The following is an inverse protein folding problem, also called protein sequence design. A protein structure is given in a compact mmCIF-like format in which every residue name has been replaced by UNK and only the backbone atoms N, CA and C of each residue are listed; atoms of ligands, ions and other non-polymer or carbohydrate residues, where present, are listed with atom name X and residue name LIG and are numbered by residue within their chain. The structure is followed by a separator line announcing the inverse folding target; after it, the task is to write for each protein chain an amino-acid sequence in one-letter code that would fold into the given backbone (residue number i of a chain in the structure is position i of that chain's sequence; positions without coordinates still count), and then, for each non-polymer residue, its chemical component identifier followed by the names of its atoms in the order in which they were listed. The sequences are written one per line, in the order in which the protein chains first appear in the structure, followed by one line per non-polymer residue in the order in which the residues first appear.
data_IF_426349565128
#
_entry.id   IF_426349565128
#
_cell.length_a   1.000
_cell.length_b   1.000
_cell.length_c   1.000
_cell.angle_alpha   90.00
_cell.angle_beta   90.00
_cell.angle_gamma   90.00
#
_symmetry.space_group_name_H-M   'P 1'
#
loop_
_entity.id
_entity.type
_entity.pdbx_description
1 polymer ?
#
# COMPACT_ATOMS: atom_id res chain seq x y z
N UNK A 1 12.66 17.00 4.80
CA UNK A 1 13.44 16.09 4.47
C UNK A 1 14.74 15.93 5.45
N UNK A 2 15.06 14.56 6.19
CA UNK A 2 16.27 14.07 6.23
C UNK A 2 16.93 14.28 5.68
N UNK A 3 18.03 14.35 6.17
CA UNK A 3 19.47 14.19 4.96
C UNK A 3 20.09 12.78 5.58
N UNK A 4 20.04 11.81 4.31
CA UNK A 4 20.23 10.46 4.06
C UNK A 4 21.40 10.13 4.62
N UNK A 5 22.86 10.91 4.86
CA UNK A 5 23.85 11.12 5.41
C UNK A 5 23.76 10.83 6.81
N UNK A 6 22.68 11.96 7.47
CA UNK A 6 22.62 11.87 9.40
C UNK A 6 22.63 10.96 9.33
N UNK A 7 23.63 11.08 10.80
CA UNK A 7 23.57 9.82 12.10
C UNK A 7 22.36 9.99 12.35
N UNK A 8 21.38 10.77 12.20
CA UNK A 8 19.79 10.85 12.57
C UNK A 8 18.72 9.98 11.57
N UNK A 9 19.31 9.77 11.00
CA UNK A 9 18.52 9.13 9.06
C UNK A 9 19.00 7.49 9.61
N UNK A 10 20.64 6.92 10.01
CA UNK A 10 21.09 6.37 10.21
C UNK A 10 20.48 5.02 11.66
N UNK A 11 19.91 6.10 12.48
CA UNK A 11 19.14 5.84 13.41
C UNK A 11 17.67 5.29 13.30
N UNK A 12 17.23 6.47 12.95
CA UNK A 12 15.74 6.03 12.27
C UNK A 12 15.98 4.43 11.48
N UNK A 13 16.46 4.42 10.34
CA UNK A 13 16.45 3.08 10.03
C UNK A 13 16.76 1.50 10.62
N UNK A 14 17.75 1.69 11.87
CA UNK A 14 18.16 0.87 12.52
C UNK A 14 16.73 0.82 13.54
N UNK A 15 16.02 1.48 14.20
CA UNK A 15 14.97 1.84 14.98
C UNK A 15 13.99 1.15 14.09
N UNK A 16 13.74 1.52 13.19
CA UNK A 16 12.20 0.79 11.77
C UNK A 16 12.68 -0.59 11.88
N UNK A 17 14.23 -0.97 11.39
CA UNK A 17 14.20 -2.25 11.46
C UNK A 17 13.90 -3.72 12.66
N UNK A 18 13.95 -2.81 13.65
CA UNK A 18 14.11 -3.50 14.92
C UNK A 18 12.83 -3.91 15.12
N UNK A 19 12.01 -2.52 15.38
CA UNK A 19 10.58 -2.07 15.51
C UNK A 19 9.50 -2.69 14.93
N UNK A 20 9.80 -2.60 13.73
CA UNK A 20 8.55 -2.70 12.54
C UNK A 20 8.10 -4.28 12.49
N UNK A 21 8.70 -5.03 12.53
CA UNK A 21 8.74 -6.84 12.67
C UNK A 21 7.71 -6.89 13.85
N UNK A 22 8.37 -6.19 15.10
CA UNK A 22 7.62 -6.77 16.41
C UNK A 22 5.66 -6.07 16.12
N UNK A 23 5.91 -4.96 15.70
CA UNK A 23 4.38 -3.98 15.40
C UNK A 23 3.35 -4.89 14.36
N UNK A 24 4.57 -5.51 13.22
CA UNK A 24 3.65 -5.91 12.06
C UNK A 24 2.83 -7.69 13.23
N UNK A 25 3.76 -7.90 13.70
CA UNK A 25 2.72 -8.95 14.40
C UNK A 25 1.45 -8.76 15.56
N UNK A 26 1.65 -7.45 15.80
CA UNK A 26 0.66 -7.19 16.69
C UNK A 26 -0.64 -6.62 16.13
N UNK A 27 -0.44 -6.17 14.57
CA UNK A 27 -0.90 -5.68 13.73
C UNK A 27 -1.75 -6.24 12.88
N UNK A 28 -1.62 -7.37 12.74
CA UNK A 28 -2.36 -8.80 11.74
C UNK A 28 -3.48 -8.80 11.59
N UNK A 29 -4.20 -8.50 10.56
CA UNK A 29 -5.44 -8.51 10.33
C UNK A 29 -6.61 -7.14 10.55
N UNK A 30 -5.63 -6.23 10.87
CA UNK A 30 -6.12 -5.21 10.87
C UNK A 30 -5.28 -4.13 10.62
N UNK A 31 -4.34 -3.86 9.71
CA UNK A 31 -4.06 -3.19 8.63
C UNK A 31 -3.95 -3.80 7.30
N UNK A 32 -4.68 -2.85 6.46
CA UNK A 32 -4.54 -3.10 4.86
C UNK A 32 -3.42 -2.43 3.92
N UNK A 33 -3.10 -3.51 3.34
CA UNK A 33 -1.79 -2.60 3.01
C UNK A 33 -2.37 -1.41 1.14
N UNK A 34 -3.44 -1.76 0.75
CA UNK A 34 -3.86 -1.50 0.04
C UNK A 34 -5.65 -1.67 -0.07
N UNK A 35 -6.58 -1.00 -1.28
CA UNK A 35 -8.11 -1.38 -1.03
C UNK A 35 -8.42 -2.75 -1.59
N UNK A 36 -7.60 -3.11 -2.36
CA UNK A 36 -7.71 -4.56 -3.22
C UNK A 36 -7.94 -5.15 -1.81
N UNK A 37 -6.63 -5.37 -0.99
CA UNK A 37 -6.78 -6.41 0.30
C UNK A 37 -7.71 -5.97 1.36
N UNK A 38 -8.49 -4.84 1.63
CA UNK A 38 -9.40 -4.10 1.97
C UNK A 38 -10.73 -4.83 1.84
N UNK A 39 -11.54 -4.76 0.13
CA UNK A 39 -12.19 -5.12 -0.12
C UNK A 39 -12.26 -6.73 -0.11
N UNK A 40 -11.18 -7.07 -0.15
CA UNK A 40 -11.49 -8.83 -0.06
C UNK A 40 -11.72 -9.16 1.58
N UNK A 41 -10.85 -8.89 2.55
CA UNK A 41 -11.47 -9.01 3.74
C UNK A 41 -12.50 -8.54 4.44
N UNK A 42 -13.41 -7.48 3.47
CA UNK A 42 -14.18 -7.16 3.82
C UNK A 42 -15.40 -7.74 3.13
N UNK A 43 -15.15 -8.57 2.09
CA UNK A 43 -16.45 -9.45 1.74
C UNK A 43 -15.89 -10.55 1.98
N UNK A 44 -14.63 -11.48 2.74
CA UNK A 44 -14.61 -12.48 3.66
C UNK A 44 -15.83 -11.98 4.80
N UNK A 45 -15.69 -11.12 5.03
CA UNK A 45 -16.35 -10.35 6.36
C UNK A 45 -17.70 -10.51 6.34
N UNK A 46 -18.54 -10.16 4.92
CA UNK A 46 -20.08 -10.02 5.19
C UNK A 46 -20.48 -12.07 4.86
N UNK A 47 -19.56 -12.59 4.07
CA UNK A 47 -19.72 -13.93 4.09
C UNK A 47 -19.76 -14.96 5.43
N UNK A 48 -19.21 -14.64 6.27
CA UNK A 48 -18.41 -15.28 6.98
C UNK A 48 -19.76 -14.57 8.47
N UNK A 49 -19.92 -13.52 8.16
CA UNK A 49 -20.56 -12.76 9.50
C UNK A 49 -22.15 -12.50 9.09
N UNK A 50 -23.11 -13.10 9.85
CA UNK A 50 -24.21 -12.31 8.83
C UNK A 50 -25.14 -10.71 9.31
N UNK A 51 -24.05 -10.56 10.02
CA UNK A 51 -24.34 -9.03 10.56
C UNK A 51 -24.34 -7.88 9.40
N UNK A 52 -24.07 -8.18 8.23
CA UNK A 52 -24.11 -7.04 6.97
C UNK A 52 -25.54 -6.98 6.39
N UNK A 53 -26.02 -5.71 7.10
CA UNK A 53 -27.93 -5.84 6.87
C UNK A 53 -28.23 -4.74 6.59
N UNK A 54 -29.36 -4.14 6.01
CA UNK A 54 -29.76 -3.04 5.68
C UNK A 54 -29.61 -1.78 6.52
N UNK A 55 -29.44 -1.97 7.30
CA UNK A 55 -29.16 -0.88 8.57
C UNK A 55 -27.98 -0.84 8.49
N UNK A 56 -26.64 -1.46 8.13
CA UNK A 56 -25.03 -1.46 8.27
C UNK A 56 -25.09 -0.28 7.66
N UNK A 57 -23.88 0.81 8.53
CA UNK A 57 -23.32 1.75 8.27
C UNK A 57 -22.25 1.85 8.40
N UNK A 58 -21.17 2.35 7.47
CA UNK A 58 -20.07 2.48 7.28
C UNK A 58 -19.03 3.95 7.63
N UNK A 59 -18.44 3.83 8.68
CA UNK A 59 -17.99 4.71 9.34
C UNK A 59 -16.80 5.29 8.99
N UNK A 60 -15.80 5.86 8.14
CA UNK A 60 -14.42 6.37 8.55
C UNK A 60 -14.23 6.91 9.60
N UNK A 61 -12.73 7.13 9.81
CA UNK A 61 -12.04 8.41 10.70
C UNK A 61 -10.60 8.34 9.86
N UNK A 62 -10.40 9.50 9.47
CA UNK A 62 -9.71 10.36 8.82
C UNK A 62 -8.91 10.91 9.82
N UNK A 63 -7.34 10.64 9.91
CA UNK A 63 -6.63 11.69 11.25
C UNK A 63 -6.28 12.78 10.03
N UNK A 64 -6.15 14.00 10.42
CA UNK A 64 -5.31 14.62 9.55
C UNK A 64 -4.31 15.41 10.13
N UNK A 65 -3.19 15.48 9.44
CA UNK A 65 -1.73 16.05 9.66
C UNK A 65 -0.97 15.03 10.84
N UNK A 66 -1.78 14.04 11.11
CA UNK A 66 -1.02 13.24 12.28
C UNK A 66 0.25 13.36 12.07
N UNK A 67 1.22 12.83 11.39
CA UNK A 67 2.69 13.05 11.63
C UNK A 67 3.29 14.19 11.72
N UNK A 68 2.28 15.50 12.23
CA UNK A 68 2.86 16.54 12.21
C UNK A 68 2.29 17.05 13.73
N UNK A 69 1.12 16.74 13.74
CA UNK A 69 0.63 17.27 15.30
C UNK A 69 1.05 16.13 16.55
N UNK A 70 1.27 14.75 16.33
CA UNK A 70 1.67 14.01 17.66
C UNK A 70 3.01 14.66 18.46
N UNK A 71 2.88 15.41 19.47
CA UNK A 71 3.86 15.66 20.66
C UNK A 71 5.01 14.29 20.91
N UNK A 72 6.21 14.90 20.74
CA UNK A 72 7.18 14.27 21.14
C UNK A 72 7.14 12.61 22.21
N UNK A 73 6.78 13.62 23.24
CA UNK A 73 5.94 12.89 24.56
C UNK A 73 5.20 11.89 24.34
N UNK A 74 4.18 12.08 23.66
CA UNK A 74 3.61 11.44 23.59
C UNK A 74 3.87 10.27 22.61
N UNK A 75 4.27 10.14 21.35
CA UNK A 75 5.04 9.28 20.98
C UNK A 75 6.07 8.23 21.33
N UNK A 76 6.45 9.01 22.59
CA UNK A 76 8.05 8.16 23.35
C UNK A 76 6.93 7.11 24.51
N UNK A 77 5.83 8.14 25.03
CA UNK A 77 4.84 7.14 26.12
C UNK A 77 4.45 6.04 25.14
N UNK A 78 3.52 6.28 23.78
CA UNK A 78 3.20 5.37 23.47
C UNK A 78 3.71 4.02 23.06
N UNK A 79 5.35 4.10 22.70
CA UNK A 79 6.05 3.12 22.41
C UNK A 79 6.33 2.34 23.64
N UNK A 80 6.42 3.13 24.85
CA UNK A 80 6.71 2.95 26.18
C UNK A 80 5.50 1.89 26.75
N UNK A 81 4.54 2.37 26.42
CA UNK A 81 2.94 1.41 26.79
C UNK A 81 3.03 0.07 25.95
N UNK A 82 3.69 0.18 24.28
CA UNK A 82 3.67 -0.71 23.46
C UNK A 82 4.41 -1.82 24.43
N UNK A 83 6.01 -1.39 24.82
CA UNK A 83 6.25 -2.67 25.37
C UNK A 83 6.16 -3.34 26.37
N UNK A 84 5.35 -2.32 27.54
CA UNK A 84 4.58 -2.59 28.57
C UNK A 84 3.59 -3.57 28.61
N UNK A 85 2.38 -2.83 27.41
CA UNK A 85 1.09 -3.58 27.85
C UNK A 85 1.04 -5.01 26.75
N UNK A 86 2.17 -4.52 25.15
CA UNK A 86 1.42 -5.34 23.87
C UNK A 86 3.09 -6.39 23.70
N UNK A 87 4.05 -6.19 23.98
CA UNK A 87 4.89 -6.75 23.09
C UNK A 87 5.53 -7.87 24.32
N UNK A 88 5.14 -7.71 25.67
CA UNK A 88 5.42 -8.26 26.77
C UNK A 88 6.52 -9.10 26.75
N UNK A 89 7.36 -8.27 26.45
CA UNK A 89 9.24 -8.77 26.28
C UNK A 89 10.03 -7.73 26.72
N UNK A 90 11.09 -7.73 27.49
CA UNK A 90 11.55 -6.10 27.97
C UNK A 90 12.97 -5.97 26.93
N UNK A 91 13.39 -6.92 25.59
CA UNK A 91 14.03 -6.89 25.13
C UNK A 91 13.83 -7.05 23.51
N UNK A 92 14.40 -6.28 22.42
CA UNK A 92 14.53 -6.81 21.17
C UNK A 92 16.06 -6.86 20.69
N UNK A 93 16.20 -8.05 20.04
CA UNK A 93 17.35 -7.51 19.38
C UNK A 93 18.67 -7.51 20.51
N UNK A 94 18.56 -8.27 21.56
CA UNK A 94 19.27 -8.08 22.71
C UNK A 94 19.53 -6.53 23.67
N UNK A 95 18.26 -5.89 22.78
CA UNK A 95 18.57 -3.86 23.51
C UNK A 95 17.16 -4.41 24.22
N UNK A 96 17.46 -3.73 25.49
CA UNK A 96 16.79 -3.51 26.41
C UNK A 96 15.66 -2.16 26.03
N UNK A 97 14.14 -2.34 26.36
CA UNK A 97 13.29 -1.62 25.79
C UNK A 97 13.47 0.16 26.40
N UNK A 98 14.35 0.32 27.37
CA UNK A 98 14.51 1.63 28.17
C UNK A 98 15.65 2.48 27.30
N UNK A 99 16.78 1.50 26.41
CA UNK A 99 17.73 1.89 25.42
C UNK A 99 16.91 2.48 24.34
N UNK A 100 15.82 1.39 23.96
CA UNK A 100 15.26 1.90 22.62
C UNK A 100 14.21 3.44 22.70
N UNK A 101 13.96 3.48 24.06
CA UNK A 101 13.09 4.81 24.34
C UNK A 101 14.20 5.93 24.28
N UNK A 102 15.55 5.70 24.49
CA UNK A 102 16.39 6.88 24.61
C UNK A 102 16.63 7.24 23.53
N UNK A 103 17.00 6.08 22.46
CA UNK A 103 17.55 5.88 21.09
C UNK A 103 16.04 6.83 20.40
N UNK A 104 14.98 6.39 20.24
CA UNK A 104 13.53 6.83 20.01
C UNK A 104 13.73 8.62 20.24
N UNK A 105 13.60 9.32 21.59
CA UNK A 105 14.00 10.34 22.08
C UNK A 105 15.38 11.10 20.89
N UNK A 106 16.09 10.44 20.98
CA UNK A 106 17.28 10.77 20.21
C UNK A 106 16.85 11.28 18.79
N UNK A 107 16.58 10.08 18.19
CA UNK A 107 15.97 10.69 16.57
C UNK A 107 14.98 11.71 16.79
N UNK A 108 13.58 11.68 17.36
CA UNK A 108 13.09 12.75 17.19
C UNK A 108 13.34 13.98 17.73
N UNK A 109 13.99 14.38 18.54
CA UNK A 109 14.71 15.55 18.87
C UNK A 109 16.02 15.97 18.33
N UNK A 110 16.32 15.36 17.32
CA UNK A 110 17.28 16.24 16.43
C UNK A 110 16.87 16.29 15.17
N UNK A 111 15.92 16.04 14.54
CA UNK A 111 15.27 16.37 13.22
C UNK A 111 15.44 17.80 13.01
N UNK A 112 16.58 17.56 12.09
CA UNK A 112 16.43 19.43 11.48
C UNK A 112 16.15 19.49 10.02
N UNK A 113 15.70 20.73 9.84
CA UNK A 113 15.59 20.84 8.36
C UNK A 113 16.19 22.12 7.87
N UNK A 114 16.11 22.73 6.63
CA UNK A 114 16.98 23.57 6.56
C UNK A 114 15.70 23.99 5.25
N UNK A 115 15.61 25.52 5.56
CA UNK A 115 13.96 25.80 4.38
C UNK A 115 14.26 27.77 4.71
N UNK A 116 14.13 27.98 3.17
CA UNK A 116 14.55 29.57 3.02
C UNK A 116 15.40 30.37 3.74
N UNK A 117 16.86 29.85 3.62
CA UNK A 117 17.88 30.38 4.39
C UNK A 117 17.68 30.49 5.99
N UNK A 118 17.38 29.40 6.41
CA UNK A 118 16.61 29.23 8.00
C UNK A 118 16.99 27.33 8.29
N UNK A 119 17.59 27.11 9.31
CA UNK A 119 17.57 25.91 9.91
C UNK A 119 16.29 25.68 11.14
N UNK A 120 15.37 25.01 10.82
CA UNK A 120 14.00 24.51 11.35
C UNK A 120 14.41 23.08 12.64
N UNK A 121 13.97 23.37 13.56
CA UNK A 121 13.68 21.79 14.24
C UNK A 121 12.64 21.25 14.54
N UNK A 122 12.15 20.12 13.99
CA UNK A 122 10.85 19.08 14.30
C UNK A 122 10.21 19.56 15.97
N UNK A 123 9.04 20.41 16.26
CA UNK A 123 9.30 20.25 17.74
C UNK A 123 8.13 18.91 18.50
N UNK A 124 7.17 18.48 16.94
CA UNK A 124 6.04 17.65 17.39
C UNK A 124 6.46 16.69 15.87
N UNK A 125 5.58 15.72 15.68
CA UNK A 125 6.03 14.67 14.61
C UNK A 125 7.31 13.65 14.59
N UNK A 126 7.15 14.05 13.33
CA UNK A 126 8.45 13.44 12.66
C UNK A 126 8.73 13.66 11.06
N UNK A 127 10.19 13.24 10.48
CA UNK A 127 10.23 13.28 9.42
C UNK A 127 9.28 12.52 8.48
N UNK A 128 8.35 12.80 7.77
CA UNK A 128 7.62 11.76 6.63
C UNK A 128 7.77 10.97 5.71
N UNK A 129 9.15 11.59 5.55
CA UNK A 129 10.24 10.52 4.61
C UNK A 129 10.83 9.47 5.09
N UNK A 130 10.90 9.42 6.59
CA UNK A 130 11.24 8.21 7.48
C UNK A 130 10.15 7.55 7.94
N UNK A 131 10.57 5.84 7.55
CA UNK A 131 9.98 4.51 7.27
C UNK A 131 9.95 4.43 9.32
N UNK A 132 10.78 5.15 9.96
CA UNK A 132 10.91 5.26 11.02
C UNK A 132 9.44 6.02 12.31
N UNK A 133 9.55 6.91 11.32
CA UNK A 133 8.32 7.87 11.91
C UNK A 133 6.91 7.45 11.26
N UNK A 134 6.55 6.70 10.33
CA UNK A 134 5.46 5.69 10.47
C UNK A 134 4.85 4.63 11.25
N UNK A 135 6.70 4.12 11.30
CA UNK A 135 6.65 2.82 12.37
C UNK A 135 6.27 3.25 13.89
N UNK A 136 6.45 4.49 14.60
CA UNK A 136 5.84 5.12 15.76
C UNK A 136 4.74 5.89 15.39
N UNK A 137 4.10 6.02 13.88
CA UNK A 137 2.67 6.45 13.95
C UNK A 137 1.50 5.16 14.14
N UNK A 138 1.91 4.16 13.94
CA UNK A 138 1.43 2.72 14.18
C UNK A 138 1.67 2.23 15.29
N UNK A 139 2.40 2.81 16.19
CA UNK A 139 2.60 2.22 17.57
C UNK A 139 1.65 3.06 18.24
N UNK A 140 1.44 4.41 17.77
CA UNK A 140 0.65 5.21 18.69
C UNK A 140 -1.13 4.81 18.56
N UNK A 141 -0.91 4.71 17.22
CA UNK A 141 -2.60 4.81 16.46
C UNK A 141 -3.32 2.80 17.44
N UNK A 142 -2.48 2.61 17.37
CA UNK A 142 -2.40 0.84 17.35
C UNK A 142 -3.13 1.08 19.75
N UNK A 143 -2.37 2.28 19.78
CA UNK A 143 -2.38 2.11 21.50
C UNK A 143 -3.95 3.46 21.35
N UNK A 144 -3.99 4.05 20.62
CA UNK A 144 -5.86 5.02 20.54
C UNK A 144 -6.77 3.89 19.93
N UNK A 145 -6.20 3.44 18.82
CA UNK A 145 -7.63 2.06 18.19
C UNK A 145 -8.21 0.95 19.58
N UNK A 146 -7.16 1.06 20.64
CA UNK A 146 -7.35 -0.10 21.65
C UNK A 146 -7.86 0.73 22.61
N UNK A 147 -7.39 1.08 22.90
CA UNK A 147 -8.43 2.26 24.28
C UNK A 147 -9.57 2.47 23.97
N UNK A 148 -9.79 3.39 22.09
CA UNK A 148 -10.75 3.90 22.49
C UNK A 148 -12.44 2.98 21.60
N UNK A 149 -11.67 1.91 20.55
CA UNK A 149 -12.40 1.73 19.77
C UNK A 149 -12.47 0.23 19.77
N UNK A 150 -11.46 -0.39 19.64
CA UNK A 150 -11.36 -2.08 19.70
C UNK A 150 -11.95 -2.93 20.89
N UNK A 151 -11.36 -2.37 21.92
CA UNK A 151 -12.23 -2.59 23.50
C UNK A 151 -13.41 -2.73 23.79
N UNK A 152 -14.16 -1.94 22.86
CA UNK A 152 -15.34 -1.70 23.04
C UNK A 152 -16.00 -2.96 22.55
N UNK A 153 -16.86 -3.28 24.19
CA UNK A 153 -17.92 -3.95 23.53
C UNK A 153 -18.93 -4.35 22.65
N UNK A 154 -18.96 -3.11 21.54
CA UNK A 154 -20.15 -2.38 21.08
C UNK A 154 -19.33 -3.09 19.37
N UNK A 155 -18.23 -2.63 19.39
CA UNK A 155 -17.24 -3.22 18.15
C UNK A 155 -16.62 -4.89 17.97
N UNK A 156 -17.66 -5.80 19.02
CA UNK A 156 -17.29 -7.49 18.65
C UNK A 156 -17.87 -7.37 17.67
N UNK A 157 -17.48 -8.22 16.77
CA UNK A 157 -17.91 -8.59 15.10
C UNK A 157 -18.43 -7.34 14.28
N UNK A 158 -17.73 -6.29 14.40
CA UNK A 158 -18.03 -5.42 13.52
C UNK A 158 -16.50 -5.90 12.35
N UNK A 159 -16.51 -5.51 11.33
CA UNK A 159 -15.66 -5.27 10.29
C UNK A 159 -15.09 -4.17 11.01
N UNK A 160 -13.41 -4.11 10.44
CA UNK A 160 -12.86 -3.51 11.45
C UNK A 160 -11.37 -3.60 10.83
N UNK A 161 -10.83 -2.41 10.36
CA UNK A 161 -9.31 -2.38 10.05
C UNK A 161 -8.95 -0.81 9.10
N UNK A 162 -7.46 -0.62 8.96
CA UNK A 162 -6.79 0.92 9.26
C UNK A 162 -5.91 0.64 8.03
N UNK A 163 -6.00 2.02 7.01
CA UNK A 163 -4.52 2.19 6.10
C UNK A 163 -4.10 3.23 6.54
N UNK A 164 -3.30 3.26 6.90
CA UNK A 164 -2.04 4.62 7.28
C UNK A 164 -2.85 5.14 8.27
N UNK A 165 -3.40 6.40 8.40
CA UNK A 165 -4.27 7.51 9.13
C UNK A 165 -5.47 7.34 9.14
N UNK A 166 -6.12 5.85 7.85
CA UNK A 166 -7.68 6.67 7.75
C UNK A 166 -8.16 5.00 8.25
N UNK A 167 -9.11 5.20 9.46
CA UNK A 167 -9.98 3.88 10.09
C UNK A 167 -10.94 4.15 9.25
N UNK A 168 -11.44 2.46 9.22
CA UNK A 168 -12.96 1.85 8.20
C UNK A 168 -13.62 0.71 9.52
N UNK A 169 -14.46 0.86 9.71
CA UNK A 169 -15.07 0.53 10.21
C UNK A 169 -16.83 0.16 10.23
N UNK A 170 -17.49 -1.68 10.36
CA UNK A 170 -18.92 -1.32 9.90
C UNK A 170 -19.75 -0.83 11.73
N UNK A 171 -21.21 -0.49 11.41
CA UNK A 171 -21.58 -0.45 12.97
C UNK A 171 -23.25 -0.78 12.74
N UNK A 172 -23.43 -1.75 13.09
CA UNK A 172 -25.19 -1.99 13.03
C UNK A 172 -25.82 -1.57 14.82
N UNK A 173 -25.15 -0.98 15.68
CA UNK A 173 -25.82 -0.66 16.98
C UNK A 173 -26.32 0.95 16.99
N UNK A 174 -27.15 1.30 18.11
CA UNK A 174 -27.13 2.65 18.02
C UNK A 174 -26.63 3.64 17.42
N UNK A 175 -27.09 4.77 16.98
CA UNK A 175 -26.05 6.24 16.84
C UNK A 175 -25.72 6.68 17.62
N UNK A 176 -26.58 6.91 19.13
CA UNK A 176 -26.33 7.81 20.39
C UNK A 176 -24.98 6.51 20.48
N UNK A 177 -24.75 5.65 20.86
CA UNK A 177 -23.90 5.21 21.29
C UNK A 177 -22.46 5.18 20.22
N UNK A 178 -22.50 5.27 19.30
CA UNK A 178 -21.66 5.68 18.41
C UNK A 178 -20.98 7.28 18.44
N UNK A 179 -22.12 8.26 18.57
CA UNK A 179 -21.71 9.28 18.75
C UNK A 179 -20.92 9.56 20.15
N UNK A 180 -21.41 9.10 21.31
CA UNK A 180 -20.79 9.11 22.22
C UNK A 180 -19.41 8.32 22.55
N UNK A 181 -19.10 7.37 21.84
CA UNK A 181 -17.72 6.48 21.63
C UNK A 181 -16.70 7.86 20.78
N UNK A 182 -17.13 8.18 19.95
CA UNK A 182 -16.77 9.21 18.66
C UNK A 182 -16.20 10.21 19.64
N UNK A 183 -17.32 11.01 20.81
CA UNK A 183 -17.18 12.03 21.50
C UNK A 183 -15.87 12.04 22.57
N UNK A 184 -16.16 10.90 23.35
CA UNK A 184 -15.08 10.57 24.13
C UNK A 184 -13.69 9.99 23.60
N UNK A 185 -13.64 9.57 22.50
CA UNK A 185 -12.15 9.60 21.42
C UNK A 185 -11.89 11.04 21.68
N UNK A 186 -12.53 11.83 20.81
CA UNK A 186 -11.68 13.29 20.63
C UNK A 186 -11.79 13.64 21.83
N UNK A 187 -11.90 13.66 22.74
CA UNK A 187 -12.10 14.81 24.12
C UNK A 187 -10.53 14.11 24.81
N UNK A 188 -10.36 12.82 24.59
CA UNK A 188 -9.33 12.14 25.26
C UNK A 188 -7.93 12.56 24.05
N UNK A 189 -8.15 12.26 22.51
CA UNK A 189 -7.24 12.84 21.99
C UNK A 189 -7.37 14.01 21.04
N UNK A 190 -7.44 15.34 21.91
CA UNK A 190 -8.36 16.72 21.38
C UNK A 190 -7.12 17.24 20.73
N UNK A 191 -5.43 16.50 20.33
CA UNK A 191 -4.34 17.26 20.22
C UNK A 191 -4.46 16.46 18.52
N UNK A 192 -5.38 15.59 18.17
CA UNK A 192 -5.67 15.47 16.79
C UNK A 192 -6.92 15.85 15.56
N UNK A 193 -6.75 15.56 14.83
CA UNK A 193 -8.04 16.23 14.52
C UNK A 193 -8.65 15.60 13.37
N UNK A 194 -9.77 15.19 14.11
CA UNK A 194 -10.24 13.76 13.15
C UNK A 194 -11.70 14.50 12.39
N UNK A 195 -11.43 13.41 11.07
CA UNK A 195 -12.78 13.99 9.73
C UNK A 195 -13.74 12.47 9.93
N UNK A 196 -14.62 12.39 10.47
CA UNK A 196 -15.57 11.28 10.61
C UNK A 196 -17.01 11.45 9.93
N UNK A 197 -17.07 10.40 8.83
CA UNK A 197 -18.27 9.84 8.21
C UNK A 197 -19.00 8.80 8.52
N UNK A 198 -20.13 8.96 8.84
CA UNK A 198 -20.72 7.95 9.30
C UNK A 198 -22.25 8.01 7.96
N UNK A 199 -21.95 7.16 7.16
CA UNK A 199 -22.86 6.73 5.98
C UNK A 199 -23.33 5.33 5.49
N UNK A 200 -24.47 5.23 4.71
CA UNK A 200 -24.94 3.89 3.89
C UNK A 200 -23.53 3.75 2.80
N UNK A 201 -23.02 4.88 1.83
CA UNK A 201 -22.67 4.90 0.95
C UNK A 201 -21.40 6.23 1.03
N UNK A 202 -20.20 5.13 1.01
CA UNK A 202 -18.79 6.35 1.34
C UNK A 202 -17.61 6.34 0.10
N UNK A 203 -16.84 6.80 0.37
CA UNK A 203 -15.51 6.88 -0.48
C UNK A 203 -14.25 6.13 0.17
N UNK A 204 -13.98 4.57 0.28
CA UNK A 204 -12.82 4.53 0.89
C UNK A 204 -11.44 4.30 -0.11
N UNK A 205 -10.13 4.05 -0.09
CA UNK A 205 -9.23 4.14 -0.95
C UNK A 205 -9.18 3.60 -2.44
N UNK A 206 -9.90 4.71 -3.00
CA UNK A 206 -10.44 4.75 -4.31
C UNK A 206 -11.29 3.39 -4.69
N UNK A 207 -12.19 2.99 -4.16
CA UNK A 207 -13.12 2.34 -4.28
C UNK A 207 -14.05 3.29 -3.18
N UNK A 208 -15.69 3.27 -4.27
CA UNK A 208 -16.83 3.59 -3.71
C UNK A 208 -16.94 2.89 -3.07
N UNK A 209 -17.93 2.80 -2.13
CA UNK A 209 -18.87 1.42 -1.21
C UNK A 209 -20.45 2.16 -0.57
N UNK A 210 -21.28 1.10 -1.11
CA UNK A 210 -22.94 1.69 -0.93
C UNK A 210 -23.86 0.19 -0.67
N UNK A 211 -24.02 0.24 0.92
CA UNK A 211 -25.19 -0.57 1.54
C UNK A 211 -25.99 -0.73 0.87
N UNK A 212 -26.43 -1.52 -0.36
CA UNK A 212 -28.28 -1.70 -1.21
C UNK A 212 -28.56 -2.57 -0.70
N UNK A 213 -29.43 -2.64 0.93
CA UNK A 213 -30.63 -3.21 1.15
C UNK A 213 -29.58 -4.76 1.84
N UNK A 214 -28.68 -4.11 2.32
CA UNK A 214 -27.95 -5.31 2.97
C UNK A 214 -26.80 -6.03 2.11
N UNK A 215 -27.01 -6.01 0.91
CA UNK A 215 -25.77 -5.95 -0.11
C UNK A 215 -24.73 -5.06 -0.57
N UNK A 216 -23.67 -5.73 -0.29
CA UNK A 216 -22.53 -4.67 -0.48
C UNK A 216 -22.19 -4.20 -2.34
N UNK A 217 -22.40 -2.94 -2.45
CA UNK A 217 -21.99 -2.92 -4.01
C UNK A 217 -20.91 -1.89 -3.59
N UNK A 218 -19.71 -2.14 -5.12
CA UNK A 218 -18.82 -1.71 -4.88
C UNK A 218 -18.08 -1.15 -6.18
N UNK A 219 -17.73 0.11 -6.34
CA UNK A 219 -16.71 -0.09 -8.04
C UNK A 219 -15.45 1.00 -7.65
N UNK A 220 -15.08 1.00 -8.58
CA UNK A 220 -13.50 2.33 -9.05
C UNK A 220 -13.94 3.86 -8.60
N UNK A 221 -13.82 4.25 -7.79
CA UNK A 221 -13.90 5.44 -7.34
C UNK A 221 -12.80 6.26 -7.95
N UNK A 222 -13.44 7.49 -8.78
CA UNK A 222 -11.73 8.57 -9.16
C UNK A 222 -12.18 10.09 -8.51
N UNK A 223 -11.04 10.70 -7.79
CA UNK A 223 -11.15 11.82 -7.10
C UNK A 223 -11.18 12.75 -8.56
N UNK A 224 -12.49 13.55 -8.94
CA UNK A 224 -12.28 14.76 -9.60
C UNK A 224 -11.35 16.00 -9.91
N UNK A 225 -10.34 15.84 -8.76
CA UNK A 225 -9.77 16.61 -8.97
C UNK A 225 -7.71 16.10 -9.03
N UNK A 226 -7.81 14.56 -9.02
CA UNK A 226 -6.49 14.12 -9.05
C UNK A 226 -6.44 14.61 -10.62
N UNK A 227 -5.05 14.87 -11.22
CA UNK A 227 -4.67 14.80 -12.36
C UNK A 227 -4.72 13.46 -13.31
N UNK A 228 -5.53 12.86 -13.78
CA UNK A 228 -5.72 11.90 -14.66
C UNK A 228 -4.53 11.25 -15.33
N UNK A 229 -3.72 11.58 -15.07
CA UNK A 229 -2.29 11.64 -15.91
C UNK A 229 -1.37 9.78 -15.64
N UNK A 230 -1.88 8.94 -16.44
CA UNK A 230 -1.05 7.81 -16.57
C UNK A 230 0.37 8.31 -17.10
N UNK A 231 1.37 7.44 -16.83
CA UNK A 231 2.72 7.38 -17.55
C UNK A 231 2.43 7.66 -18.92
N UNK A 232 3.34 9.12 -19.63
CA UNK A 232 2.67 9.34 -20.86
C UNK A 232 3.71 7.99 -21.40
N UNK A 233 3.19 7.57 -22.89
CA UNK A 233 3.88 6.61 -23.70
C UNK A 233 5.47 7.04 -24.01
N UNK A 234 6.25 6.31 -23.81
CA UNK A 234 7.53 6.60 -24.51
C UNK A 234 8.16 5.57 -24.95
N UNK A 235 8.50 4.99 -26.28
CA UNK A 235 8.44 4.48 -27.06
C UNK A 235 9.63 3.31 -27.25
N UNK A 236 10.32 3.75 -25.81
CA UNK A 236 11.46 2.68 -25.47
C UNK A 236 11.47 0.88 -24.95
N UNK A 237 12.12 0.44 -25.37
CA UNK A 237 11.88 -1.24 -25.25
C UNK A 237 11.26 -1.84 -23.37
N UNK A 238 11.51 -0.92 -22.71
CA UNK A 238 11.67 -1.16 -21.29
C UNK A 238 10.29 -0.23 -20.27
N UNK A 239 9.36 0.69 -21.48
CA UNK A 239 8.33 1.27 -21.36
C UNK A 239 7.28 0.44 -21.62
N UNK A 240 7.54 -0.46 -22.83
CA UNK A 240 6.52 -1.23 -22.97
C UNK A 240 5.98 -2.16 -21.93
N UNK A 241 6.72 -2.64 -21.72
CA UNK A 241 6.68 -3.31 -20.21
C UNK A 241 6.04 -2.83 -19.01
N UNK A 242 6.77 -1.93 -18.74
CA UNK A 242 6.10 -1.19 -17.85
C UNK A 242 4.34 -0.72 -18.13
N UNK A 243 4.58 -0.09 -19.24
CA UNK A 243 3.05 0.43 -19.63
C UNK A 243 1.71 -1.09 -19.30
N UNK A 244 2.54 -1.76 -20.43
CA UNK A 244 1.90 -3.13 -20.62
C UNK A 244 1.22 -3.75 -18.77
N UNK A 245 1.79 -3.71 -17.99
CA UNK A 245 2.16 -4.11 -16.66
C UNK A 245 0.71 -2.66 -15.66
N UNK A 246 0.54 -1.81 -16.01
CA UNK A 246 0.40 -0.81 -15.87
C UNK A 246 -1.33 -1.44 -16.03
N UNK A 247 -1.46 -1.37 -17.22
CA UNK A 247 -2.88 -1.38 -18.23
C UNK A 247 -3.55 -2.62 -17.40
N UNK A 248 -2.40 -3.62 -17.36
CA UNK A 248 -2.97 -5.12 -16.43
C UNK A 248 -3.36 -4.46 -15.53
N UNK A 249 -2.76 -4.06 -14.19
CA UNK A 249 -2.87 -3.56 -12.96
C UNK A 249 -4.19 -3.06 -12.96
N UNK A 250 -4.79 -1.75 -13.93
CA UNK A 250 -5.81 -1.65 -13.54
C UNK A 250 -6.90 -1.95 -13.72
N UNK A 251 -6.76 -2.87 -14.81
CA UNK A 251 -8.12 -3.86 -15.31
C UNK A 251 -8.20 -5.00 -14.31
N UNK A 252 -7.36 -5.52 -13.44
CA UNK A 252 -6.94 -6.36 -12.00
C UNK A 252 -8.11 -5.41 -11.12
N UNK A 253 -7.45 -4.66 -11.01
CA UNK A 253 -8.25 -3.17 -10.08
C UNK A 253 -9.70 -3.20 -10.38
N UNK A 254 -10.30 -2.81 -11.27
CA UNK A 254 -10.98 -2.93 -12.53
C UNK A 254 -12.36 -3.92 -12.00
N UNK A 255 -11.97 -5.34 -11.77
CA UNK A 255 -12.55 -6.24 -11.86
C UNK A 255 -12.70 -6.58 -10.28
N UNK A 256 -11.91 -6.25 -9.31
CA UNK A 256 -11.70 -6.42 -8.04
C UNK A 256 -12.36 -5.78 -6.87
N UNK A 257 -12.93 -4.14 -8.07
CA UNK A 257 -13.45 -3.02 -7.42
C UNK A 257 -14.79 -3.20 -7.81
N UNK A 258 -15.41 -3.36 -8.71
CA UNK A 258 -16.47 -3.45 -9.31
C UNK A 258 -17.33 -4.72 -9.04
N UNK A 259 -18.39 -4.61 -8.85
CA UNK A 259 -19.67 -6.05 -8.29
C UNK A 259 -20.02 -5.56 -9.26
N UNK A 260 -20.88 -5.14 -9.95
CA UNK A 260 -21.80 -5.14 -11.32
C UNK A 260 -20.88 -5.24 -12.83
N UNK A 261 -21.24 -6.15 -13.32
CA UNK A 261 -20.42 -5.82 -14.90
C UNK A 261 -20.38 -4.83 -15.65
N UNK A 262 -21.68 -3.55 -15.66
CA UNK A 262 -21.81 -2.68 -15.96
C UNK A 262 -21.01 -1.58 -15.59
N UNK A 263 -20.47 -1.33 -14.53
CA UNK A 263 -19.60 -0.60 -13.53
C UNK A 263 -18.06 -1.17 -13.91
N UNK A 264 -17.58 -2.37 -14.15
CA UNK A 264 -16.14 -3.08 -14.95
C UNK A 264 -16.46 -2.31 -16.44
N UNK A 265 -17.41 -2.51 -17.50
CA UNK A 265 -17.73 -2.03 -18.42
C UNK A 265 -17.50 -0.47 -19.00
N UNK A 266 -17.84 0.48 -17.71
CA UNK A 266 -17.78 1.57 -17.64
C UNK A 266 -16.37 2.12 -16.91
N UNK A 267 -15.50 1.55 -16.38
CA UNK A 267 -14.04 1.66 -16.08
C UNK A 267 -13.39 1.00 -16.68
N UNK A 268 -13.68 0.08 -17.73
CA UNK A 268 -12.95 -0.29 -18.81
C UNK A 268 -12.31 -0.05 -20.18
N UNK A 269 -13.54 0.75 -20.33
CA UNK A 269 -13.97 1.93 -21.56
C UNK A 269 -13.20 3.38 -21.10
N UNK A 270 -13.19 3.65 -19.91
CA UNK A 270 -12.08 4.74 -18.99
C UNK A 270 -11.17 4.85 -19.13
N UNK A 271 -10.60 3.27 -18.90
CA UNK A 271 -8.91 3.20 -18.70
C UNK A 271 -8.54 3.08 -20.30
N UNK A 272 -9.71 2.31 -21.14
CA UNK A 272 -9.08 2.82 -22.52
C UNK A 272 -9.12 3.98 -23.01
N UNK A 273 -10.02 4.80 -23.16
CA UNK A 273 -9.93 6.08 -23.54
C UNK A 273 -8.62 6.92 -22.55
N UNK A 274 -8.64 6.90 -21.36
CA UNK A 274 -7.04 7.35 -20.69
C UNK A 274 -6.09 7.10 -21.32
N UNK A 275 -5.74 5.68 -21.63
CA UNK A 275 -4.50 5.40 -22.30
C UNK A 275 -4.63 6.17 -23.68
N UNK A 276 -5.09 5.94 -24.58
CA UNK A 276 -5.55 6.74 -26.08
C UNK A 276 -5.13 8.82 -25.80
N UNK A 277 -5.76 8.87 -24.93
CA UNK A 277 -5.59 10.74 -24.41
C UNK A 277 -3.93 10.90 -23.52
N UNK A 278 -3.28 9.74 -23.11
CA UNK A 278 -2.07 9.61 -22.78
C UNK A 278 -0.75 9.37 -24.06
N UNK A 279 -0.87 9.01 -25.37
CA UNK A 279 -0.76 8.77 -26.45
C UNK A 279 -0.27 7.45 -27.05
N UNK A 280 -1.13 6.34 -26.30
CA UNK A 280 -0.80 5.08 -26.19
C UNK A 280 -1.84 5.04 -27.93
N UNK A 281 -1.13 3.71 -28.68
CA UNK A 281 -2.35 3.42 -29.51
C UNK A 281 -2.83 2.29 -29.33
N UNK A 282 -4.01 2.37 -30.26
CA UNK A 282 -5.40 1.39 -30.12
C UNK A 282 -4.61 0.28 -30.78
N UNK A 283 -3.88 -0.43 -31.16
CA UNK A 283 -3.06 -1.93 -31.39
C UNK A 283 -3.11 -1.73 -30.19
N UNK A 284 -1.54 -1.41 -29.21
CA UNK A 284 -1.23 -1.16 -28.13
C UNK A 284 -2.76 -1.95 -26.92
N UNK A 285 -3.98 -1.03 -27.19
CA UNK A 285 -4.57 -1.22 -26.12
C UNK A 285 -5.71 -2.23 -26.38
N UNK A 286 -5.71 -2.35 -27.78
CA UNK A 286 -7.02 -4.24 -27.95
C UNK A 286 -5.88 -5.24 -27.92
N UNK A 287 -4.93 -5.34 -27.98
CA UNK A 287 -3.65 -6.61 -28.08
C UNK A 287 -3.75 -7.21 -26.58
N UNK A 288 -3.69 -5.50 -25.19
CA UNK A 288 -3.23 -6.04 -24.24
C UNK A 288 -4.65 -6.56 -23.22
N UNK A 289 -6.20 -6.12 -23.66
CA UNK A 289 -7.03 -6.13 -23.02
C UNK A 289 -7.39 -7.59 -23.76
N UNK A 290 -7.06 -7.96 -25.25
CA UNK A 290 -7.62 -9.33 -25.47
C UNK A 290 -7.11 -9.98 -24.65
N UNK A 291 -5.06 -9.97 -24.26
CA UNK A 291 -4.57 -10.93 -23.60
C UNK A 291 -4.74 -11.13 -22.42
N UNK A 292 -5.60 -10.05 -21.53
CA UNK A 292 -6.05 -9.96 -20.10
C UNK A 292 -7.29 -10.57 -20.01
N UNK A 293 -8.11 -10.96 -20.86
CA UNK A 293 -9.29 -11.87 -21.05
C UNK A 293 -8.96 -13.20 -20.93
N UNK A 294 -8.02 -13.68 -22.23
CA UNK A 294 -7.48 -14.30 -22.49
C UNK A 294 -6.85 -15.37 -21.51
N UNK A 295 -6.12 -14.51 -20.34
CA UNK A 295 -5.41 -15.33 -19.48
C UNK A 295 -6.09 -15.72 -18.68
N UNK A 296 -7.21 -14.81 -18.31
CA UNK A 296 -8.55 -15.23 -17.43
C UNK A 296 -9.42 -16.35 -17.78
N UNK A 297 -9.27 -16.69 -18.70
CA UNK A 297 -10.50 -17.25 -19.35
C UNK A 297 -12.08 -16.89 -19.60
N UNK A 298 -11.75 -15.50 -19.82
CA UNK A 298 -13.23 -14.82 -20.02
C UNK A 298 -13.13 -14.31 -21.39
N UNK A 299 -13.02 -15.10 -22.45
CA UNK A 299 -13.01 -14.81 -23.48
C UNK A 299 -14.18 -14.33 -24.28
N UNK A 300 -15.24 -14.54 -23.51
CA UNK A 300 -16.67 -14.20 -24.26
C UNK A 300 -17.44 -12.74 -23.53
N UNK A 301 -16.31 -12.12 -22.60
CA UNK A 301 -16.15 -10.98 -22.80
C UNK A 301 -15.46 -10.11 -23.48
N UNK A 302 -14.77 -10.59 -24.28
CA UNK A 302 -14.05 -9.84 -25.58
C UNK A 302 -15.78 -9.39 -26.34
N UNK A 303 -16.39 -10.16 -26.65
CA UNK A 303 -17.81 -10.05 -27.09
C UNK A 303 -18.82 -9.02 -26.82
N UNK A 304 -18.11 -7.91 -26.07
CA UNK A 304 -19.23 -7.04 -25.26
C UNK A 304 -20.61 -7.61 -24.68
N UNK A 305 -20.76 -9.06 -24.37
CA UNK A 305 -21.95 -9.20 -23.47
C UNK A 305 -21.69 -8.79 -22.07
N UNK A 306 -22.45 -8.17 -22.01
CA UNK A 306 -23.25 -7.70 -19.89
C UNK A 306 -23.82 -8.63 -19.59
N UNK A 307 -22.90 -9.81 -18.96
CA UNK A 307 -23.85 -10.63 -18.48
C UNK A 307 -23.06 -10.70 -16.67
N UNK A 308 -23.60 -10.78 -15.67
CA UNK A 308 -23.71 -10.76 -14.38
C UNK A 308 -22.96 -11.89 -13.97
N UNK A 309 -23.34 -12.94 -14.08
CA UNK A 309 -23.32 -14.94 -14.04
C UNK A 309 -21.65 -15.00 -14.48
N UNK A 310 -21.56 -14.48 -15.48
CA UNK A 310 -20.19 -15.20 -16.78
C UNK A 310 -19.05 -13.89 -15.87
N UNK A 311 -19.61 -12.85 -15.28
CA UNK A 311 -18.84 -11.93 -14.61
C UNK A 311 -18.47 -12.25 -13.31
N UNK A 312 -19.45 -12.85 -12.72
CA UNK A 312 -19.06 -13.24 -11.31
C UNK A 312 -17.87 -14.64 -11.81
N UNK A 313 -18.47 -15.36 -12.45
CA UNK A 313 -17.50 -16.46 -12.77
C UNK A 313 -15.58 -16.19 -12.88
N UNK A 314 -15.66 -14.93 -13.49
CA UNK A 314 -14.78 -14.19 -14.19
C UNK A 314 -13.88 -13.95 -12.60
N UNK A 315 -14.39 -13.17 -12.31
CA UNK A 315 -13.88 -12.73 -11.33
C UNK A 315 -14.01 -13.26 -10.00
N UNK A 316 -14.33 -14.20 -9.52
CA UNK A 316 -13.50 -15.58 -8.74
C UNK A 316 -12.49 -15.84 -9.22
N UNK A 317 -12.61 -16.09 -10.46
CA UNK A 317 -11.22 -16.95 -11.00
C UNK A 317 -10.28 -16.16 -10.96
N UNK A 318 -10.16 -14.92 -11.22
CA UNK A 318 -9.27 -13.54 -11.05
C UNK A 318 -8.57 -13.66 -9.11
N UNK A 319 -9.69 -13.59 -8.23
CA UNK A 319 -9.43 -13.74 -7.31
C UNK A 319 -8.41 -14.94 -6.88
N UNK A 320 -8.66 -16.08 -7.44
CA UNK A 320 -8.24 -17.43 -6.65
C UNK A 320 -7.22 -17.11 -7.45
N UNK A 321 -6.82 -16.80 -8.78
CA UNK A 321 -5.21 -16.72 -9.19
C UNK A 321 -4.83 -15.91 -8.64
N UNK A 322 -4.91 -14.64 -7.88
CA UNK A 322 -4.02 -13.47 -7.11
C UNK A 322 -3.73 -14.11 -5.58
N UNK A 323 -4.52 -14.87 -5.16
CA UNK A 323 -4.43 -15.90 -3.84
C UNK A 323 -3.07 -16.99 -4.44
N UNK A 324 -3.31 -17.77 -4.89
CA UNK A 324 -2.44 -18.78 -5.84
C UNK A 324 -0.74 -17.98 -6.45
N UNK A 325 -0.90 -17.00 -6.63
CA UNK A 325 0.02 -16.20 -7.23
C UNK A 325 0.89 -15.68 -5.40
N UNK A 326 0.01 -15.04 -4.78
CA UNK A 326 0.70 -15.12 -3.32
C UNK A 326 0.80 -15.96 -2.68
N UNK A 327 0.55 -17.00 -2.45
CA UNK A 327 0.91 -18.59 -1.63
C UNK A 327 2.66 -18.57 -2.47
N UNK A 328 2.57 -18.54 -3.73
CA UNK A 328 3.80 -18.88 -4.60
C UNK A 328 4.54 -17.93 -4.23
N UNK A 329 5.00 -16.79 -4.04
CA UNK A 329 5.51 -15.44 -3.62
C UNK A 329 6.02 -16.18 -2.29
N UNK A 330 4.87 -15.80 -1.10
CA UNK A 330 5.69 -16.17 0.28
C UNK A 330 6.24 -17.56 0.43
N UNK A 331 6.08 -18.48 -0.38
CA UNK A 331 7.32 -19.74 -0.63
C UNK A 331 8.14 -19.39 -0.86
N UNK A 332 8.32 -18.80 -2.14
CA UNK A 332 9.63 -18.18 -2.46
C UNK A 332 10.72 -17.11 -1.74
N UNK A 333 9.61 -16.45 -0.57
CA UNK A 333 10.41 -15.57 -0.02
C UNK A 333 10.74 -16.54 1.34
N UNK A 334 10.34 -17.74 2.11
CA UNK A 334 10.55 -18.29 2.58
C UNK A 334 12.04 -19.27 2.87
N UNK A 335 11.77 -19.78 0.82
CA UNK A 335 12.73 -20.27 0.57
C UNK A 335 14.01 -19.30 0.35
N UNK A 336 14.00 -18.17 0.25
CA UNK A 336 14.65 -17.01 0.47
C UNK A 336 15.49 -17.10 1.51
N UNK A 337 14.78 -17.16 2.93
CA UNK A 337 15.33 -16.96 3.94
C UNK A 337 15.99 -17.90 4.86
N UNK A 338 15.69 -19.12 3.88
CA UNK A 338 16.35 -20.47 4.67
C UNK A 338 17.76 -20.94 3.54
N UNK A 339 17.90 -20.24 2.54
CA UNK A 339 19.39 -19.91 2.35
C UNK A 339 19.63 -19.09 1.93
N UNK A 340 20.93 -19.28 2.32
CA UNK A 340 22.20 -18.41 2.35
C UNK A 340 22.38 -17.41 1.08
N UNK A 341 21.16 -16.39 0.40
CA UNK A 341 21.22 -15.72 -0.97
C UNK A 341 22.04 -14.31 -0.47
N UNK A 342 23.02 -14.39 -0.84
CA UNK A 342 23.47 -12.85 -1.59
C UNK A 342 22.96 -12.32 -2.38
N UNK A 343 22.48 -10.66 -2.08
CA UNK A 343 21.89 -10.13 -3.12
C UNK A 343 22.76 -8.65 -3.72
N UNK A 344 22.99 -8.97 -4.91
CA UNK A 344 23.72 -7.62 -5.16
C UNK A 344 22.82 -7.15 -6.25
N UNK A 345 22.76 -5.69 -5.99
CA UNK A 345 21.96 -4.93 -7.06
C UNK A 345 22.80 -4.03 -7.63
N UNK A 346 22.53 -3.72 -8.39
CA UNK A 346 23.68 -2.54 -9.67
C UNK A 346 22.85 -2.11 -10.47
N UNK A 347 23.02 -1.05 -10.67
CA UNK A 347 22.89 0.18 -11.33
C UNK A 347 23.42 0.46 -12.98
N UNK A 348 22.52 0.73 -13.44
CA UNK A 348 23.04 0.47 -15.45
C UNK A 348 21.90 1.54 -15.93
N UNK A 349 22.58 2.46 -16.49
CA UNK A 349 22.49 3.21 -17.55
C UNK A 349 21.71 2.90 -18.98
N UNK A 350 21.12 3.12 -19.88
CA UNK A 350 20.79 2.75 -21.18
C UNK A 350 22.23 2.44 -22.08
N UNK A 351 23.03 3.48 -21.90
CA UNK A 351 24.40 3.50 -22.51
C UNK A 351 25.11 2.26 -22.57
N UNK A 352 24.88 1.06 -22.05
CA UNK A 352 26.35 -0.09 -21.25
C UNK A 352 24.63 -1.08 -21.17
N UNK A 353 25.56 -2.29 -22.08
CA UNK A 353 24.91 -3.78 -22.37
C UNK A 353 24.94 -4.31 -21.26
N UNK A 354 24.06 -4.59 -20.39
CA UNK A 354 23.32 -5.65 -19.28
C UNK A 354 23.97 -6.86 -19.41
N UNK A 355 24.13 -7.13 -20.43
CA UNK A 355 24.79 -8.62 -21.26
C UNK A 355 26.58 -8.55 -21.31
N UNK A 356 27.19 -7.34 -21.03
CA UNK A 356 28.11 -7.23 -21.00
C UNK A 356 28.88 -7.33 -19.53
N UNK A 357 27.87 -6.93 -18.59
CA UNK A 357 28.08 -6.33 -17.19
C UNK A 357 28.25 -7.30 -16.72
N UNK A 358 27.07 -8.03 -17.46
CA UNK A 358 26.44 -9.19 -16.29
C UNK A 358 27.61 -10.36 -16.69
N UNK A 359 28.30 -10.04 -17.44
CA UNK A 359 29.37 -11.66 -18.54
C UNK A 359 30.46 -11.14 -17.46
N UNK A 360 30.94 -9.96 -17.25
CA UNK A 360 32.31 -9.27 -16.66
C UNK A 360 31.78 -9.75 -14.97
N UNK A 361 31.04 -9.13 -14.70
CA UNK A 361 30.99 -9.51 -12.90
C UNK A 361 30.97 -10.81 -12.72
N UNK A 362 30.05 -12.10 -13.79
CA UNK A 362 30.57 -13.16 -13.12
C UNK A 362 32.09 -13.88 -13.43
N UNK A 363 32.60 -12.90 -14.44
CA UNK A 363 34.21 -13.66 -14.28
C UNK A 363 34.74 -12.58 -13.48
N UNK A 364 34.53 -11.79 -12.53
CA UNK A 364 34.97 -11.49 -11.72
C UNK A 364 34.96 -12.20 -10.20
N UNK A 365 33.53 -12.88 -10.20
CA UNK A 365 33.32 -13.15 -9.29
C UNK A 365 33.52 -15.23 -9.38
N UNK A 366 33.83 -15.41 -10.54
CA UNK A 366 34.28 -16.82 -11.04
C UNK A 366 35.61 -16.77 -10.18
N UNK A 367 36.42 -15.95 -10.00
CA UNK A 367 37.61 -15.66 -9.83
C UNK A 367 37.96 -16.15 -8.21
N UNK A 368 37.01 -15.60 -7.39
CA UNK A 368 36.85 -15.62 -5.47
C UNK A 368 35.90 -16.44 -5.16
N UNK A 369 34.86 -17.08 -6.10
CA UNK A 369 33.73 -18.00 -5.35
C UNK A 369 33.73 -19.56 -6.77
N UNK A 370 34.14 -20.43 -6.11
CA UNK A 370 34.31 -21.60 -6.94
C UNK A 370 33.20 -21.66 -7.34
N UNK A 371 32.03 -20.99 -8.76
CA UNK A 371 31.04 -21.79 -9.84
C UNK A 371 31.53 -22.63 -10.54
N UNK A 372 31.69 -23.62 -10.10
CA UNK A 372 31.40 -25.19 -11.08
C UNK A 372 29.93 -25.03 -10.75
N UNK A 373 29.51 -24.82 -12.32
CA UNK A 373 27.96 -25.34 -13.23
C UNK A 373 27.42 -25.55 -12.43
N UNK A 374 26.33 -24.70 -11.63
CA UNK A 374 25.33 -24.98 -11.17
C UNK A 374 24.17 -25.53 -11.87
N UNK A 375 23.45 -26.52 -12.18
CA UNK A 375 22.17 -26.91 -12.11
C UNK A 375 21.94 -26.87 -10.04
N UNK A 376 20.62 -26.08 -10.70
CA UNK A 376 20.31 -25.17 -9.69
C UNK A 376 19.69 -26.32 -7.94
N UNK A 377 20.51 -27.18 -7.62
CA UNK A 377 19.98 -27.71 -6.53
C UNK A 377 21.27 -28.61 -5.18
N UNK A 378 22.74 -28.22 -5.61
CA UNK A 378 22.80 -28.31 -4.41
C UNK A 378 24.80 -26.95 -4.47
N UNK A 379 24.53 -26.60 -3.44
CA UNK A 379 25.68 -26.33 -2.66
C UNK A 379 24.82 -24.60 -1.98
N UNK A 380 25.20 -24.28 -0.73
CA UNK A 380 24.77 -23.70 0.60
C UNK A 380 24.65 -22.13 -0.06
N UNK A 381 25.06 -21.69 -1.08
CA UNK A 381 25.38 -19.94 -1.38
C UNK A 381 24.80 -19.86 -2.48
N UNK A 382 23.76 -18.70 -2.81
CA UNK A 382 23.24 -18.51 -3.87
C UNK A 382 22.91 -17.05 -3.91
N UNK A 383 24.46 -16.57 -5.16
CA UNK A 383 24.17 -15.14 -5.75
C UNK A 383 23.53 -14.72 -6.66
N UNK A 384 22.19 -13.61 -6.46
CA UNK A 384 21.00 -12.87 -6.91
C UNK A 384 21.43 -12.02 -7.17
N UNK A 385 22.14 -11.76 -8.27
CA UNK A 385 21.81 -10.17 -9.15
C UNK A 385 20.92 -9.41 -9.57
N UNK A 386 20.47 -8.70 -9.48
CA UNK A 386 19.50 -8.01 -9.93
C UNK A 386 20.15 -6.24 -10.26
N UNK A 387 19.35 -5.70 -11.28
CA UNK A 387 19.66 -4.37 -11.55
C UNK A 387 18.19 -3.52 -11.40
N UNK A 388 18.85 -2.45 -10.83
CA UNK A 388 18.06 -1.19 -10.01
C UNK A 388 18.08 -0.09 -11.90
N UNK A 389 17.62 -0.07 -12.26
CA UNK A 389 17.17 1.17 -13.29
C UNK A 389 17.42 3.05 -12.55
N UNK A 390 18.40 3.37 -13.07
CA UNK A 390 17.83 4.72 -12.42
C UNK A 390 16.89 5.98 -13.13
N UNK A 391 16.09 6.34 -12.80
CA UNK A 391 14.93 6.55 -13.37
C UNK A 391 15.53 8.46 -13.03
N UNK A 392 16.28 9.14 -12.70
CA UNK A 392 16.73 10.37 -12.80
C UNK A 392 17.43 11.32 -14.07
N UNK A 393 17.64 10.38 -15.25
CA UNK A 393 17.82 11.01 -16.14
C UNK A 393 16.58 11.36 -17.37
N UNK A 394 15.55 10.61 -16.96
CA UNK A 394 14.05 11.04 -17.46
C UNK A 394 13.48 12.23 -16.72
N UNK A 395 13.98 12.37 -15.65
CA UNK A 395 13.17 13.73 -15.14
C UNK A 395 13.74 15.01 -15.61
N UNK A 396 14.48 15.44 -16.47
CA UNK A 396 15.48 16.00 -17.00
C UNK A 396 15.35 16.56 -18.59
N UNK A 397 14.43 15.49 -19.15
CA UNK A 397 14.29 15.79 -20.89
C UNK A 397 12.92 15.58 -20.80
N UNK A 398 11.76 15.58 -19.86
CA UNK A 398 10.41 15.71 -19.88
C UNK A 398 10.23 17.44 -20.54
N UNK A 399 10.59 17.51 -21.71
CA UNK A 399 10.07 18.54 -22.13
C UNK A 399 8.55 19.62 -21.67
N UNK A 400 8.70 20.86 -21.52
CA UNK A 400 7.09 21.01 -21.34
C UNK A 400 6.30 20.09 -22.11
N UNK A 401 5.40 19.53 -20.79
CA UNK A 401 3.76 19.28 -21.36
C UNK A 401 3.12 20.07 -22.29
N UNK A 402 2.81 19.58 -23.31
CA UNK A 402 1.58 20.39 -24.08
C UNK A 402 0.50 20.52 -23.03
N UNK A 403 -0.07 21.67 -22.58
CA UNK A 403 -1.64 22.17 -22.34
C UNK A 403 -2.44 21.21 -23.42
N UNK A 404 -3.35 20.43 -23.07
CA UNK A 404 -4.44 20.00 -23.68
C UNK A 404 -5.42 20.65 -23.37
N UNK A 405 -6.52 21.07 -24.00
CA UNK A 405 -7.84 21.88 -23.49
C UNK A 405 -8.65 20.95 -23.40
N UNK A 406 -8.97 19.97 -24.21
CA UNK A 406 -9.93 18.92 -24.66
C UNK A 406 -10.17 17.69 -23.17
N UNK A 407 -9.04 17.54 -21.92
CA UNK A 407 -9.29 16.66 -21.36
C UNK A 407 -9.92 18.02 -19.61
N UNK A 408 -10.31 19.26 -19.98
CA UNK A 408 -10.73 19.97 -19.00
C UNK A 408 -11.93 20.00 -18.97
N UNK A 409 -12.56 19.63 -20.41
CA UNK A 409 -14.56 19.79 -21.20
C UNK A 409 -15.49 18.54 -20.74
N UNK A 410 -14.48 17.18 -20.60
CA UNK A 410 -14.79 16.06 -20.67
C UNK A 410 -15.22 16.00 -19.05
N UNK A 411 -15.86 17.08 -18.41
CA UNK A 411 -17.30 17.02 -16.96
C UNK A 411 -18.21 16.38 -16.73
#
# INVERSE_FOLDING_TARGET
MTSKNSPTYALGQFLDRILRHAIDIHQQGRIYPNGSYFLREFHDYIQRHQRFSATTKFVTITISNFYHLVPHNLMINALSDFFLNYYNLPRIENIHYTKILQLTKLFLYNNRFYYDGKIYRLNKGGPTTSRFTETLANIYLLGMENNCLINHRSMQNEFYGRYQNQIFFTWNQSLNELEEILHQMKLQYNHLDFHISIEKQLTFLDIYLENRHGFLYSRVHHEQNRQRYTLPYTSNENSIRIHSHWLRSSLIRAVRYCTAVEDFHYERIYLEMSYLANGYSYEFIKKHLQHFFLQFGAKEFQQFVLDQGLYEKFRHRLFNFMSEQRQHIQKKQESFKKNRRFHLSYIYDNISSKSKFNKQLRVILSDSVKIKNATFENSKLQLDITTKHQYSLNALLSHQRPSHPILNEMI
#
